data_IF_359998404337
#
_entry.id   IF_359998404337
#
_cell.length_a   1.000
_cell.length_b   1.000
_cell.length_c   1.000
_cell.angle_alpha   90.00
_cell.angle_beta   90.00
_cell.angle_gamma   90.00
#
_symmetry.space_group_name_H-M   'P 1'
#
loop_
_entity.id
_entity.type
_entity.pdbx_description
1 polymer ?
#
# COMPACT_ATOMS: atom_id res chain seq x y z
N UNK A 1 -20.32 -1.44 14.97
CA UNK A 1 -19.47 -3.29 15.02
C UNK A 1 -18.37 -2.94 13.71
N UNK A 2 -17.43 -2.20 14.01
CA UNK A 2 -16.41 -2.07 13.02
C UNK A 2 -15.67 -3.86 12.76
N UNK A 3 -15.81 -4.62 11.47
CA UNK A 3 -16.36 -5.41 10.78
C UNK A 3 -14.13 -5.72 10.89
N UNK A 4 -13.40 -6.40 11.83
CA UNK A 4 -12.56 -6.48 11.49
C UNK A 4 -12.02 -7.39 10.09
N UNK A 5 -11.61 -6.29 8.57
CA UNK A 5 -11.35 -6.96 7.32
C UNK A 5 -9.90 -7.73 7.94
N UNK A 6 -10.38 -9.38 7.49
CA UNK A 6 -9.11 -10.05 8.13
C UNK A 6 -7.92 -9.89 6.94
N UNK A 7 -6.94 -10.14 7.50
CA UNK A 7 -5.34 -9.48 6.92
C UNK A 7 -5.27 -9.85 5.29
N UNK A 8 -5.89 -11.25 5.01
CA UNK A 8 -6.12 -11.86 3.81
C UNK A 8 -6.78 -10.84 2.86
N UNK A 9 -8.42 -10.39 3.29
CA UNK A 9 -8.86 -9.59 2.60
C UNK A 9 -8.41 -8.43 2.48
N UNK A 10 -7.67 -7.46 3.15
CA UNK A 10 -6.83 -6.13 3.52
C UNK A 10 -5.81 -6.42 2.05
N UNK A 11 -5.27 -6.94 1.84
CA UNK A 11 -3.80 -7.86 1.15
C UNK A 11 -4.35 -7.47 -0.17
N UNK A 12 -6.04 -8.26 -1.07
CA UNK A 12 -5.83 -8.46 -2.31
C UNK A 12 -7.14 -7.74 -2.33
N UNK A 13 -7.56 -6.70 -1.57
CA UNK A 13 -8.59 -5.47 -1.75
C UNK A 13 -7.74 -4.42 -2.82
N UNK A 14 -8.83 -4.16 -3.92
CA UNK A 14 -8.11 -3.03 -4.92
C UNK A 14 -7.83 -1.68 -4.47
N UNK A 15 -6.70 -1.22 -4.59
CA UNK A 15 -6.00 -0.04 -4.25
C UNK A 15 -7.09 0.93 -4.74
N UNK A 16 -7.87 0.98 -5.41
CA UNK A 16 -8.84 1.50 -6.16
C UNK A 16 -10.18 1.54 -5.21
N UNK A 17 -10.30 0.63 -3.91
CA UNK A 17 -11.07 0.77 -3.08
C UNK A 17 -10.69 0.85 -1.54
N UNK A 18 -9.48 0.98 -1.61
CA UNK A 18 -9.01 1.61 -0.29
C UNK A 18 -9.06 2.47 0.66
N UNK A 19 -9.68 2.75 1.69
CA UNK A 19 -10.37 3.51 2.49
C UNK A 19 -8.62 4.02 2.64
N UNK A 20 -8.69 5.36 3.16
CA UNK A 20 -7.84 6.41 3.85
C UNK A 20 -6.50 6.60 2.87
N UNK A 21 -6.77 6.06 1.18
CA UNK A 21 -5.86 6.85 0.62
C UNK A 21 -6.14 7.84 -0.09
N UNK A 22 -5.40 8.64 -0.41
CA UNK A 22 -5.00 9.86 -1.39
C UNK A 22 -5.53 9.82 -2.84
N UNK A 23 -6.08 10.44 -3.60
CA UNK A 23 -6.22 10.38 -5.51
C UNK A 23 -4.94 10.49 -5.53
N UNK A 24 -3.38 10.94 -5.33
CA UNK A 24 -2.32 11.29 -5.85
C UNK A 24 -2.25 9.41 -6.16
N UNK A 25 -2.00 9.08 -4.35
CA UNK A 25 -1.32 7.53 -4.40
C UNK A 25 -1.82 6.28 -5.31
N UNK A 26 -3.56 6.74 -5.61
CA UNK A 26 -4.08 5.73 -5.94
C UNK A 26 -3.99 5.80 -7.44
N UNK A 27 -3.72 7.21 -8.24
CA UNK A 27 -3.11 7.39 -9.70
C UNK A 27 -1.13 7.03 -9.74
N UNK A 28 -0.52 7.14 -8.84
CA UNK A 28 0.57 6.97 -8.73
C UNK A 28 0.59 5.09 -8.75
N UNK A 29 0.11 4.34 -8.10
CA UNK A 29 -0.39 2.83 -8.12
C UNK A 29 -0.48 2.65 -9.60
N UNK A 30 -1.66 3.04 -9.40
CA UNK A 30 -2.21 2.75 -11.76
C UNK A 30 -0.63 2.67 -12.11
N UNK A 31 -0.50 4.07 -12.28
CA UNK A 31 0.68 3.88 -13.36
C UNK A 31 1.89 3.10 -13.01
N UNK A 32 1.82 2.42 -11.95
CA UNK A 32 2.95 1.51 -11.49
C UNK A 32 2.11 -0.08 -12.17
N UNK A 33 1.05 -0.20 -12.38
CA UNK A 33 -0.16 -1.32 -12.50
C UNK A 33 -0.26 -2.08 -11.05
N UNK A 34 -0.03 -1.28 -9.92
CA UNK A 34 -0.43 -1.98 -8.86
C UNK A 34 -1.66 -2.15 -8.87
N UNK A 35 -2.45 -3.31 -8.29
CA UNK A 35 -4.05 -3.25 -8.54
C UNK A 35 -4.25 -3.78 -7.20
N UNK A 36 -3.31 -4.13 -6.14
CA UNK A 36 -3.53 -4.52 -4.49
C UNK A 36 -2.81 -4.37 -3.99
N UNK A 37 -2.84 -3.71 -2.49
CA UNK A 37 -2.06 -4.29 -1.31
C UNK A 37 -0.47 -5.09 -1.56
N UNK A 38 -1.08 -6.45 -1.64
CA UNK A 38 0.20 -7.63 -2.00
C UNK A 38 0.82 -7.37 -3.06
N UNK A 39 0.97 -6.41 -4.13
CA UNK A 39 1.40 -6.22 -5.28
C UNK A 39 2.48 -5.30 -4.99
N UNK A 40 1.89 -4.54 -3.83
CA UNK A 40 3.25 -3.38 -3.19
C UNK A 40 4.33 -3.66 -2.61
N UNK A 41 3.25 -4.76 -1.23
CA UNK A 41 4.55 -5.04 -0.50
C UNK A 41 5.53 -6.52 -0.51
N UNK A 42 4.77 -7.39 -1.84
CA UNK A 42 5.44 -8.40 -2.10
C UNK A 42 6.79 -8.16 -3.16
N UNK A 43 6.89 -6.10 -3.20
CA UNK A 43 8.12 -5.68 -4.02
C UNK A 43 9.34 -5.71 -2.81
N UNK A 44 8.57 -4.90 -1.42
CA UNK A 44 9.23 -5.11 -0.65
C UNK A 44 10.14 -3.35 -0.56
N UNK A 45 10.36 -2.67 0.54
CA UNK A 45 10.67 -1.89 0.76
C UNK A 45 11.63 -0.79 -0.19
N UNK A 46 12.75 -1.39 0.01
CA UNK A 46 13.86 -1.31 -1.17
C UNK A 46 13.67 -1.07 -2.25
N UNK A 47 12.29 -1.90 -3.00
CA UNK A 47 12.12 -1.48 -4.73
C UNK A 47 11.14 -0.79 -4.68
N UNK A 48 10.29 -0.35 -3.67
CA UNK A 48 9.18 0.55 -3.22
C UNK A 48 9.65 2.42 -3.40
N UNK A 49 10.67 2.26 -2.79
CA UNK A 49 11.61 3.69 -2.83
C UNK A 49 12.36 3.78 -4.16
N UNK A 50 12.45 2.58 -4.96
CA UNK A 50 13.46 3.33 -6.41
C UNK A 50 12.40 3.33 -7.15
N UNK A 51 11.40 3.12 -7.11
CA UNK A 51 10.38 3.11 -8.14
C UNK A 51 10.15 4.58 -8.55
N UNK A 52 10.47 5.49 -9.39
CA UNK A 52 10.57 6.68 -9.87
C UNK A 52 9.51 7.53 -9.92
N UNK A 53 8.50 6.63 -10.11
CA UNK A 53 6.95 7.35 -9.85
C UNK A 53 6.33 7.09 -8.28
N UNK A 54 6.70 5.97 -7.49
CA UNK A 54 6.11 6.79 -6.34
C UNK A 54 6.88 7.40 -5.12
N UNK A 55 6.75 8.59 -5.09
CA UNK A 55 7.42 9.75 -4.73
C UNK A 55 7.52 9.49 -3.05
N UNK A 56 8.37 10.29 -2.25
CA UNK A 56 8.72 10.42 -0.74
C UNK A 56 6.88 10.23 -0.48
N UNK A 57 6.51 11.19 -0.15
CA UNK A 57 5.22 11.74 -0.28
C UNK A 57 4.33 9.71 -0.31
N UNK A 58 4.06 9.52 -1.29
CA UNK A 58 3.22 8.17 -1.96
C UNK A 58 3.60 6.93 -0.99
N UNK A 59 5.69 6.73 -0.40
CA UNK A 59 6.20 5.96 0.51
C UNK A 59 5.75 6.41 1.84
N UNK A 60 5.56 7.83 2.31
CA UNK A 60 5.18 7.55 3.88
C UNK A 60 3.70 7.24 3.72
N UNK A 61 2.91 7.86 3.10
CA UNK A 61 1.21 7.56 2.95
C UNK A 61 1.13 5.61 2.98
N UNK A 62 2.08 5.07 2.38
CA UNK A 62 2.21 3.59 2.25
C UNK A 62 2.71 2.91 4.21
N UNK A 63 3.52 3.88 4.55
CA UNK A 63 4.56 3.19 5.69
C UNK A 63 3.43 3.35 6.82
N UNK A 64 2.48 4.79 6.57
CA UNK A 64 1.48 5.09 8.00
C UNK A 64 0.33 4.47 7.86
N UNK A 65 -0.09 3.89 6.51
CA UNK A 65 -1.11 3.08 6.17
C UNK A 65 -0.81 1.75 7.17
N UNK A 66 0.11 1.11 6.80
CA UNK A 66 0.61 -0.25 7.19
C UNK A 66 0.83 -0.17 8.93
N UNK A 67 1.60 0.79 9.25
CA UNK A 67 1.69 1.34 10.40
C UNK A 67 0.26 1.46 11.49
N UNK A 68 -0.72 1.98 10.84
CA UNK A 68 -2.00 2.21 12.05
C UNK A 68 -2.48 0.81 11.71
N UNK A 69 -2.44 0.04 11.40
CA UNK A 69 -3.05 -1.38 10.91
C UNK A 69 -2.19 -2.88 11.33
N UNK A 70 -1.06 -2.09 11.95
CA UNK A 70 0.15 -2.98 12.78
C UNK A 70 0.64 -4.17 11.90
N UNK A 71 1.04 -3.64 9.95
CA UNK A 71 1.20 -4.20 9.06
C UNK A 71 2.41 -3.57 8.84
N UNK A 72 3.09 -3.29 9.42
CA UNK A 72 4.57 -2.41 8.74
C UNK A 72 5.55 -4.03 8.94
N UNK A 73 5.35 -5.12 9.59
CA UNK A 73 6.12 -6.37 9.22
C UNK A 73 6.30 -7.15 7.98
N UNK A 74 4.80 -6.57 6.71
CA UNK A 74 5.19 -7.22 5.68
C UNK A 74 5.61 -6.08 4.72
N UNK A 75 6.81 -5.26 5.01
CA UNK A 75 7.73 -4.51 4.23
C UNK A 75 8.22 -5.53 4.85
N UNK A 76 9.32 -6.48 3.23
CA UNK A 76 10.97 -6.75 3.59
C UNK A 76 11.73 -5.18 3.17
N UNK A 77 12.70 -5.79 4.43
CA UNK A 77 13.75 -5.03 4.52
C UNK A 77 14.62 -4.36 3.06
#
# INVERSE_FOLDING_TARGET
>A
MAESLSLTDVLHLPIAHMPGWSNTFRARCRACRFTTLQDIVSLGAAEVSRIKYLGPDCFRELVDFLHERELLLLLPH
#
